data_IF_453069689458
#
_entry.id   IF_453069689458
#
_cell.length_a   1.000
_cell.length_b   1.000
_cell.length_c   1.000
_cell.angle_alpha   90.00
_cell.angle_beta   90.00
_cell.angle_gamma   90.00
#
_symmetry.space_group_name_H-M   'P 1'
#
loop_
_entity.id
_entity.type
_entity.pdbx_description
1 polymer ?
#
# COMPACT_ATOMS: atom_id res chain seq x y z
N UNK A 1 20.72 -21.19 -1.59
CA UNK A 1 19.91 -21.15 -2.57
C UNK A 1 20.00 -19.05 -2.52
N UNK A 2 20.04 -18.85 -3.39
CA UNK A 2 20.54 -17.31 -3.53
C UNK A 2 19.00 -16.59 -2.87
N UNK A 3 18.80 -15.53 -1.85
CA UNK A 3 17.43 -15.47 -1.73
C UNK A 3 17.48 -13.57 -2.26
N UNK A 4 18.77 -13.42 -3.06
CA UNK A 4 19.01 -12.38 -3.80
C UNK A 4 17.71 -11.97 -4.95
N UNK A 5 17.10 -12.81 -5.39
CA UNK A 5 15.98 -12.40 -6.35
C UNK A 5 14.76 -11.80 -5.22
N UNK A 6 14.15 -12.52 -4.45
CA UNK A 6 12.92 -12.28 -3.41
C UNK A 6 13.35 -10.92 -2.53
N UNK A 7 14.85 -10.84 -2.25
CA UNK A 7 15.13 -9.39 -1.76
C UNK A 7 14.69 -8.42 -2.94
N UNK A 8 15.12 -8.54 -4.15
CA UNK A 8 15.15 -7.60 -4.84
C UNK A 8 13.62 -7.18 -5.16
N UNK A 9 12.96 -8.34 -5.69
CA UNK A 9 11.20 -7.91 -5.55
C UNK A 9 10.52 -7.22 -4.73
N UNK A 10 10.98 -7.84 -3.03
CA UNK A 10 10.62 -7.09 -1.90
C UNK A 10 10.87 -5.79 -2.22
N UNK A 11 12.30 -5.39 -2.49
CA UNK A 11 12.86 -3.61 -3.00
C UNK A 11 11.92 -3.24 -4.13
N UNK A 12 11.66 -3.47 -4.99
CA UNK A 12 10.82 -2.92 -6.01
C UNK A 12 9.27 -3.02 -5.32
N UNK A 13 9.14 -3.73 -4.75
CA UNK A 13 7.45 -3.71 -4.41
C UNK A 13 7.17 -2.47 -3.52
N UNK A 14 8.11 -2.53 -2.66
CA UNK A 14 8.50 -1.20 -1.61
C UNK A 14 8.12 -0.19 -2.58
N UNK A 15 9.49 0.09 -3.19
CA UNK A 15 9.28 1.06 -3.97
C UNK A 15 8.24 1.66 -4.92
N UNK A 16 7.36 0.78 -5.37
CA UNK A 16 6.06 0.55 -5.86
C UNK A 16 5.20 1.40 -4.76
N UNK A 17 5.09 0.64 -4.17
CA UNK A 17 4.17 0.58 -2.94
C UNK A 17 4.53 2.40 -2.31
N UNK A 18 5.63 2.72 -2.20
CA UNK A 18 6.39 4.00 -1.59
C UNK A 18 5.77 5.42 -2.94
N UNK A 19 5.96 4.95 -3.91
CA UNK A 19 5.98 5.96 -5.57
C UNK A 19 4.41 6.58 -5.17
N UNK A 20 3.29 5.41 -4.92
CA UNK A 20 1.67 5.24 -5.25
C UNK A 20 1.54 6.00 -3.75
N UNK A 21 1.82 5.68 -2.34
CA UNK A 21 1.73 6.36 -1.34
C UNK A 21 2.06 7.96 -1.78
N UNK A 22 3.38 8.13 -1.63
CA UNK A 22 4.13 9.74 -1.63
C UNK A 22 2.90 10.46 -2.95
N UNK A 23 2.91 9.85 -4.30
CA UNK A 23 2.51 10.76 -5.00
C UNK A 23 0.77 10.97 -4.77
N UNK A 24 0.03 10.31 -4.11
CA UNK A 24 -1.12 10.10 -3.97
C UNK A 24 -1.22 10.73 -2.78
N UNK A 25 -0.51 10.88 -1.89
CA UNK A 25 -0.89 11.66 -0.78
C UNK A 25 -0.28 13.06 -0.98
N UNK A 26 0.96 13.42 -1.99
CA UNK A 26 1.57 14.88 -1.90
C UNK A 26 0.41 15.53 -3.04
N UNK A 27 -0.27 15.02 -3.57
CA UNK A 27 -1.35 15.53 -4.38
C UNK A 27 -2.74 15.97 -4.22
N UNK A 28 -3.18 15.00 -2.92
CA UNK A 28 -4.19 14.80 -2.47
C UNK A 28 -4.67 15.46 -1.79
N UNK A 29 -3.08 16.16 -0.96
CA UNK A 29 -3.01 16.81 0.76
C UNK A 29 -2.16 18.37 0.26
N UNK A 30 -1.43 18.87 -0.97
CA UNK A 30 -0.57 19.76 -0.78
C UNK A 30 0.07 19.90 0.05
N UNK A 31 0.50 18.97 0.65
CA UNK A 31 1.46 18.68 2.45
C UNK A 31 3.09 18.27 1.94
N UNK A 32 3.33 19.00 2.61
CA UNK A 32 4.48 18.61 2.99
C UNK A 32 4.98 17.19 3.95
N UNK A 33 3.57 17.07 5.26
CA UNK A 33 3.53 15.51 5.89
C UNK A 33 2.91 14.26 4.60
N UNK A 34 2.62 14.63 4.01
CA UNK A 34 2.39 13.92 2.76
C UNK A 34 2.93 13.58 1.83
N UNK A 35 4.17 14.01 1.79
CA UNK A 35 5.48 13.42 1.00
C UNK A 35 6.29 12.50 2.51
N UNK A 36 6.27 13.53 3.37
CA UNK A 36 6.85 12.09 4.55
C UNK A 36 6.29 10.72 5.04
N UNK A 37 5.06 10.87 4.95
CA UNK A 37 4.09 9.78 5.00
C UNK A 37 4.54 8.48 3.89
N UNK A 38 4.86 9.65 2.93
CA UNK A 38 4.54 8.66 1.87
C UNK A 38 6.25 7.83 1.50
N UNK A 39 7.10 8.45 2.74
CA UNK A 39 9.06 7.93 2.71
C UNK A 39 8.26 7.01 3.25
N UNK A 40 7.48 6.93 4.56
CA UNK A 40 7.40 6.15 6.16
C UNK A 40 6.94 4.92 5.62
N UNK A 41 5.97 4.98 4.82
CA UNK A 41 5.37 3.68 4.17
C UNK A 41 6.27 3.32 3.18
N UNK A 42 6.94 3.50 2.08
CA UNK A 42 7.94 3.02 1.39
C UNK A 42 9.07 1.88 2.32
N UNK A 43 9.63 2.85 3.35
CA UNK A 43 10.47 1.90 4.30
C UNK A 43 9.63 0.91 4.83
N UNK A 44 8.84 1.00 5.28
CA UNK A 44 7.88 0.05 6.17
C UNK A 44 7.43 -1.01 4.95
N UNK A 45 6.85 -0.27 3.85
CA UNK A 45 6.54 -1.61 2.94
C UNK A 45 7.97 -2.42 2.37
N UNK A 46 9.31 -1.79 2.03
CA UNK A 46 10.18 -2.60 1.69
C UNK A 46 10.62 -3.29 3.05
N UNK A 47 10.54 -2.76 3.96
CA UNK A 47 11.28 -3.40 5.16
C UNK A 47 10.55 -5.07 5.58
N UNK A 48 9.30 -5.22 5.36
CA UNK A 48 8.28 -6.30 5.31
C UNK A 48 8.61 -6.86 3.88
N UNK A 49 9.03 -6.43 3.12
CA UNK A 49 8.62 -7.23 1.54
C UNK A 49 9.84 -7.93 1.92
N UNK A 50 10.89 -7.73 1.53
CA UNK A 50 12.18 -8.18 1.98
C UNK A 50 12.77 -9.21 2.77
N UNK A 51 11.57 -9.34 4.27
CA UNK A 51 11.56 -10.35 5.13
C UNK A 51 11.28 -11.48 4.37
N UNK A 52 10.24 -11.70 2.80
CA UNK A 52 9.49 -12.69 2.46
C UNK A 52 10.57 -14.18 2.25
N UNK A 53 10.16 -15.08 2.29
CA UNK A 53 10.65 -16.64 1.96
C UNK A 53 10.76 -17.00 0.45
N UNK A 54 9.90 -16.45 -0.19
CA UNK A 54 9.50 -16.64 -1.40
C UNK A 54 9.27 -15.09 -2.12
N UNK A 55 9.24 -15.31 -3.32
CA UNK A 55 9.15 -14.42 -4.78
C UNK A 55 7.94 -13.94 -5.01
N UNK A 56 6.61 -15.11 -5.14
CA UNK A 56 5.24 -14.75 -4.95
C UNK A 56 4.85 -14.06 -4.03
N UNK A 57 5.25 -14.67 -2.87
CA UNK A 57 5.04 -14.38 -1.14
C UNK A 57 5.10 -13.08 -1.34
N UNK A 58 6.41 -12.20 -1.97
CA UNK A 58 6.60 -11.30 -1.67
C UNK A 58 5.67 -10.38 -2.95
N UNK A 59 5.89 -11.25 -4.45
CA UNK A 59 4.67 -10.08 -5.22
C UNK A 59 3.07 -10.12 -4.75
N UNK A 60 2.69 -11.13 -3.55
CA UNK A 60 1.66 -11.17 -3.49
C UNK A 60 1.31 -10.20 -2.27
N UNK A 61 1.84 -10.27 -1.92
CA UNK A 61 1.83 -9.07 -0.39
C UNK A 61 2.46 -7.39 -0.78
N UNK A 62 2.87 -7.37 -2.07
CA UNK A 62 3.19 -6.05 -2.27
C UNK A 62 2.01 -5.70 -3.04
N UNK A 63 1.16 -6.40 -3.36
CA UNK A 63 -0.24 -6.22 -3.76
C UNK A 63 -1.62 -6.12 -3.18
N UNK A 64 -1.00 -6.40 -2.00
CA UNK A 64 -2.42 -6.12 -0.69
C UNK A 64 -1.87 -4.78 0.12
N UNK A 65 -0.34 -5.00 0.51
CA UNK A 65 0.17 -3.58 0.75
C UNK A 65 -0.32 -2.40 0.25
N UNK A 66 -0.47 -2.73 -1.42
CA UNK A 66 -0.97 -1.29 -2.27
C UNK A 66 -2.13 -0.93 -2.03
N UNK A 67 -2.80 -1.83 -2.13
CA UNK A 67 -4.41 -1.36 -2.29
C UNK A 67 -4.68 -1.05 -0.64
N UNK A 68 -3.99 -1.57 0.43
CA UNK A 68 -4.47 -1.25 1.68
C UNK A 68 -3.87 0.54 1.87
N UNK A 69 -3.03 0.50 1.70
CA UNK A 69 -2.53 2.12 1.60
C UNK A 69 -2.89 2.94 0.65
N UNK A 70 -3.67 2.51 -0.45
CA UNK A 70 -4.85 3.56 -1.01
C UNK A 70 -5.40 3.72 -0.30
N UNK A 71 -6.25 2.52 -0.10
CA UNK A 71 -7.75 2.54 0.68
C UNK A 71 -7.70 3.42 2.15
N UNK A 72 -6.21 3.86 2.50
CA UNK A 72 -6.42 4.36 3.49
C UNK A 72 -6.33 5.99 3.47
N UNK A 73 -6.20 6.27 2.33
CA UNK A 73 -6.31 7.65 1.59
C UNK A 73 -7.74 8.79 2.13
N UNK A 74 -8.99 8.14 1.69
CA UNK A 74 -9.75 8.64 2.07
C UNK A 74 -9.65 8.95 3.47
N UNK A 75 -9.61 8.28 4.59
CA UNK A 75 -9.55 8.41 5.62
C UNK A 75 -9.08 9.67 6.14
N UNK A 76 -7.78 10.37 5.34
CA UNK A 76 -7.45 11.30 5.44
C UNK A 76 -8.65 12.84 5.56
N UNK A 77 -9.39 12.67 5.29
CA UNK A 77 -10.86 13.27 5.53
C UNK A 77 -11.34 13.51 6.97
N UNK A 78 -11.14 12.78 7.35
CA UNK A 78 -11.48 12.38 9.39
C UNK A 78 -10.49 13.18 9.79
N UNK A 79 -9.14 13.41 9.55
CA UNK A 79 -7.77 13.75 10.62
C UNK A 79 -8.34 15.04 10.93
N UNK A 80 -8.01 15.00 12.13
CA UNK A 80 -8.14 16.84 12.66
C UNK A 80 -6.63 17.50 12.27
N UNK A 81 -5.91 16.84 11.67
CA UNK A 81 -4.65 17.51 10.88
C UNK A 81 -4.99 18.14 9.46
N UNK A 82 -6.17 17.70 9.27
CA UNK A 82 -6.24 18.03 7.45
C UNK A 82 -7.32 18.97 7.38
N UNK A 83 -6.87 20.39 6.94
CA UNK A 83 -7.68 21.66 6.78
C UNK A 83 -8.75 20.94 5.81
N UNK A 84 -9.58 20.80 6.00
CA UNK A 84 -11.03 20.57 4.87
C UNK A 84 -11.91 21.53 5.09
N UNK A 85 -11.98 22.45 4.17
CA UNK A 85 -13.05 23.32 4.29
C UNK A 85 -14.51 22.83 3.95
N UNK A 86 -16.04 23.46 4.33
CA UNK A 86 -17.10 23.20 4.19
C UNK A 86 -17.59 21.94 5.42
N UNK A 87 -16.76 21.93 6.59
CA UNK A 87 -16.65 21.06 7.61
C UNK A 87 -17.27 20.02 7.60
N UNK A 88 -18.72 19.32 8.12
CA UNK A 88 -18.93 17.68 8.37
C UNK A 88 -19.04 17.24 6.69
N UNK A 89 -20.10 18.40 6.07
CA UNK A 89 -20.01 17.84 4.41
C UNK A 89 -19.42 18.25 3.62
N UNK A 90 -18.19 19.12 3.68
CA UNK A 90 -16.27 19.07 3.02
C UNK A 90 -16.17 17.75 2.79
N UNK A 91 -16.08 17.15 4.14
CA UNK A 91 -15.17 16.31 4.71
C UNK A 91 -15.87 14.93 3.93
N UNK A 92 -17.34 14.68 3.83
CA UNK A 92 -17.91 13.98 3.27
C UNK A 92 -17.43 13.87 1.68
N UNK A 93 -17.68 14.91 1.36
CA UNK A 93 -17.49 15.24 -0.45
C UNK A 93 -16.19 14.79 -1.00
N UNK A 94 -14.96 15.12 0.24
CA UNK A 94 -13.54 14.99 0.24
C UNK A 94 -13.54 13.19 0.27
N UNK A 95 -13.83 12.55 1.04
CA UNK A 95 -13.86 11.17 1.95
C UNK A 95 -14.46 10.56 0.57
N UNK A 96 -15.75 10.43 -0.34
CA UNK A 96 -16.12 9.98 -0.98
C UNK A 96 -15.54 10.37 -2.74
N UNK A 97 -14.91 11.44 -2.93
CA UNK A 97 -14.39 12.01 -3.95
C UNK A 97 -13.11 10.73 -3.92
N UNK A 98 -12.09 11.20 -2.94
CA UNK A 98 -10.98 10.15 -2.78
C UNK A 98 -11.44 8.88 -2.76
N UNK A 99 -11.77 8.18 -2.19
CA UNK A 99 -12.82 6.91 -2.39
C UNK A 99 -12.67 6.10 -3.46
N UNK A 100 -13.36 6.57 -4.65
CA UNK A 100 -14.10 6.24 -5.72
C UNK A 100 -12.61 6.76 -6.74
N UNK A 101 -11.44 7.80 -6.27
CA UNK A 101 -10.39 7.88 -7.45
C UNK A 101 -9.76 6.60 -6.65
N UNK A 102 -9.41 6.53 -5.69
CA UNK A 102 -8.37 5.37 -5.64
C UNK A 102 -9.34 4.00 -5.25
N UNK A 103 -10.29 3.30 -5.78
CA UNK A 103 -10.87 1.99 -5.58
C UNK A 103 -10.17 1.36 -6.98
N UNK A 104 -10.18 2.12 -8.12
CA UNK A 104 -9.68 1.30 -9.14
C UNK A 104 -8.21 0.93 -9.06
N UNK A 105 -7.26 1.44 -8.82
CA UNK A 105 -6.09 1.43 -8.31
C UNK A 105 -5.77 0.25 -7.65
N UNK A 106 -6.69 0.76 -6.32
CA UNK A 106 -6.90 -0.15 -4.56
C UNK A 106 -7.20 -1.72 -5.66
N UNK A 107 -8.40 -2.16 -6.49
CA UNK A 107 -8.60 -2.67 -6.87
C UNK A 107 -8.10 -3.76 -7.92
N UNK A 108 -7.22 -3.22 -8.49
CA UNK A 108 -6.14 -3.59 -9.50
C UNK A 108 -4.92 -4.05 -8.42
N UNK A 109 -4.46 -3.59 -7.75
CA UNK A 109 -3.25 -3.99 -6.62
C UNK A 109 -3.60 -4.97 -6.07
N UNK A 110 -4.59 -5.28 -5.55
CA UNK A 110 -5.71 -6.48 -4.72
C UNK A 110 -5.92 -7.58 -5.55
N UNK A 111 -5.96 -7.43 -6.93
CA UNK A 111 -6.36 -8.54 -8.05
C UNK A 111 -4.91 -8.78 -8.41
N UNK A 112 -3.69 -7.86 -8.52
CA UNK A 112 -2.47 -8.52 -8.59
C UNK A 112 -1.94 -9.63 -7.21
N UNK A 113 -1.98 -9.06 -6.55
CA UNK A 113 -1.67 -9.74 -5.11
C UNK A 113 -2.45 -10.81 -5.14
N UNK A 114 -4.07 -11.17 -5.40
CA UNK A 114 -4.95 -12.06 -5.69
C UNK A 114 -3.77 -13.58 -6.73
N UNK A 115 -3.88 -12.79 -7.50
CA UNK A 115 -3.13 -13.53 -8.62
C UNK A 115 -1.90 -14.65 -8.24
N UNK A 116 -1.04 -13.39 -7.61
CA UNK A 116 0.28 -13.92 -7.29
C UNK A 116 0.40 -14.86 -6.32
N UNK A 117 -0.49 -15.02 -5.06
CA UNK A 117 -0.88 -15.32 -4.11
C UNK A 117 -1.43 -17.27 -4.72
N UNK A 118 -2.11 -17.32 -5.51
CA UNK A 118 -2.61 -18.83 -6.36
C UNK A 118 -1.13 -19.14 -6.39
N UNK A 119 0.30 -18.71 -7.13
CA UNK A 119 0.92 -19.28 -7.39
C UNK A 119 2.22 -19.47 -6.13
N UNK A 120 1.59 -19.11 -5.13
CA UNK A 120 3.36 -19.18 -3.77
C UNK A 120 2.56 -20.63 -3.60
N UNK A 121 4.16 -21.22 -3.07
CA UNK A 121 4.56 -22.18 -2.65
C UNK A 121 3.53 -22.80 -0.95
N UNK A 122 2.90 -23.12 -0.96
CA UNK A 122 2.19 -23.66 0.61
C UNK A 122 3.29 -23.35 1.77
N UNK A 123 2.49 -22.75 2.79
CA UNK A 123 3.24 -22.71 3.77
C UNK A 123 3.64 -24.01 4.41
N UNK A 124 5.17 -24.94 4.77
CA UNK A 124 5.02 -25.79 5.58
C UNK A 124 4.39 -25.99 6.51
N UNK A 125 3.11 -27.08 6.46
CA UNK A 125 2.07 -27.42 7.63
C UNK A 125 3.16 -27.48 8.87
N UNK A 126 2.52 -26.29 9.77
CA UNK A 126 2.41 -26.18 11.02
C UNK A 126 2.60 -27.45 11.47
N UNK A 127 3.82 -28.57 11.68
CA UNK A 127 4.33 -29.49 12.74
C UNK A 127 3.53 -28.85 13.96
N UNK A 128 2.58 -29.59 14.64
CA UNK A 128 2.09 -28.98 15.58
C UNK A 128 3.00 -29.43 16.74
N UNK A 129 3.13 -29.11 17.68
CA UNK A 129 3.75 -28.63 19.00
C UNK A 129 3.50 -27.95 20.24
#
# INVERSE_FOLDING_TARGET
MDNTLTVVVGIVGGVVVGIVATITLAVMTESVWGFLLGIVTWLGSTGYLVRRRTVQGAVEKSGYAAAVVLLLIPLVAFSPLAGVDGGLTGRGTFFLGALLAVSIPAGIAAVVGWVAGRFAPDPPAESGG
#
